data_IF_376629060040
#
_entry.id   IF_376629060040
#
_cell.length_a   1.000
_cell.length_b   1.000
_cell.length_c   1.000
_cell.angle_alpha   90.00
_cell.angle_beta   90.00
_cell.angle_gamma   90.00
#
_symmetry.space_group_name_H-M   'P 1'
#
loop_
_entity.id
_entity.type
_entity.pdbx_description
1 polymer ?
#
# COMPACT_ATOMS: atom_id res chain seq x y z
N UNK A 1 10.23 -5.31 13.65
CA UNK A 1 9.30 -5.79 12.77
C UNK A 1 8.19 -4.47 12.83
N UNK A 2 7.82 -3.42 11.94
CA UNK A 2 6.88 -2.17 12.07
C UNK A 2 5.42 -3.63 12.16
N UNK A 3 4.73 -2.43 12.94
CA UNK A 3 3.04 -3.17 12.59
C UNK A 3 2.68 -1.81 12.60
N UNK A 4 1.76 -1.52 11.10
CA UNK A 4 1.04 -0.37 11.04
C UNK A 4 -0.93 -0.58 11.12
N UNK A 5 -1.32 0.08 12.08
CA UNK A 5 -2.55 0.14 12.88
C UNK A 5 -3.72 1.30 12.24
N UNK A 6 -4.81 1.11 12.40
CA UNK A 6 -5.79 2.32 11.91
C UNK A 6 -5.56 2.67 10.34
N UNK A 7 -6.74 3.84 10.29
CA UNK A 7 -6.63 4.77 9.32
C UNK A 7 -6.79 6.10 9.46
N UNK A 8 -6.34 6.66 8.74
CA UNK A 8 -5.89 8.16 8.66
C UNK A 8 -6.30 9.09 7.15
N UNK A 9 -7.30 10.18 7.35
CA UNK A 9 -7.47 11.05 6.14
C UNK A 9 -6.31 11.42 6.14
N UNK A 10 -5.19 12.07 4.92
CA UNK A 10 -4.34 13.01 4.75
C UNK A 10 -4.82 14.00 3.64
N UNK A 11 -4.44 15.24 3.66
CA UNK A 11 -4.48 15.88 2.19
C UNK A 11 -3.40 16.20 1.79
N UNK A 12 -2.87 15.91 0.29
CA UNK A 12 -2.04 16.25 -0.04
C UNK A 12 -1.37 17.63 -0.08
N UNK A 13 -0.57 18.22 -0.24
CA UNK A 13 -0.02 19.28 -0.36
C UNK A 13 -0.23 20.08 -1.47
N UNK A 14 0.04 21.30 -2.07
CA UNK A 14 -0.24 21.61 -3.12
C UNK A 14 1.19 21.24 -4.53
N UNK A 15 1.74 20.82 -4.22
CA UNK A 15 2.89 19.90 -4.81
C UNK A 15 2.43 18.28 -4.93
N UNK A 16 1.36 17.61 -4.13
CA UNK A 16 0.65 16.44 -4.05
C UNK A 16 1.72 15.63 -3.22
N UNK A 17 2.49 16.07 -2.19
CA UNK A 17 3.11 15.36 -1.29
C UNK A 17 2.28 14.90 0.16
N UNK A 18 2.37 13.95 0.14
CA UNK A 18 1.41 13.10 1.82
C UNK A 18 2.06 13.13 3.17
N UNK A 19 1.64 13.66 3.78
CA UNK A 19 2.18 13.24 5.33
C UNK A 19 2.31 12.23 6.19
N UNK A 20 3.35 11.70 6.62
CA UNK A 20 3.03 10.02 7.09
C UNK A 20 2.28 10.09 8.39
N UNK A 21 1.73 9.70 8.74
CA UNK A 21 0.59 9.80 10.25
C UNK A 21 2.04 9.79 11.06
N UNK A 22 1.80 10.21 12.37
CA UNK A 22 3.03 9.86 13.30
C UNK A 22 2.89 8.78 14.06
N UNK A 23 1.60 7.77 13.97
CA UNK A 23 2.11 6.62 14.24
C UNK A 23 2.40 5.78 13.03
N UNK A 24 2.58 5.89 12.24
CA UNK A 24 2.96 5.24 11.02
C UNK A 24 4.60 5.38 10.99
N UNK A 25 4.85 6.76 10.92
CA UNK A 25 6.45 6.95 11.50
C UNK A 25 7.18 6.27 12.56
N UNK A 26 6.01 6.10 13.44
CA UNK A 26 6.96 5.24 15.07
C UNK A 26 6.48 3.96 14.51
N UNK A 27 5.87 3.36 13.58
CA UNK A 27 6.39 2.03 13.69
C UNK A 27 7.05 1.90 12.45
N UNK A 28 7.69 2.64 11.90
CA UNK A 28 8.79 2.23 10.45
C UNK A 28 10.22 2.19 11.21
N UNK A 29 10.15 3.11 12.39
CA UNK A 29 11.25 3.56 12.74
C UNK A 29 12.17 5.23 12.59
N UNK A 30 12.88 5.32 12.95
CA UNK A 30 13.42 7.15 12.51
C UNK A 30 14.09 6.78 11.69
N UNK A 31 15.11 5.83 11.20
CA UNK A 31 15.92 5.79 10.12
C UNK A 31 15.60 4.84 8.83
N UNK A 32 14.07 4.49 8.58
CA UNK A 32 13.86 4.34 7.30
C UNK A 32 12.13 5.12 6.54
N UNK A 33 13.30 5.67 5.47
CA UNK A 33 13.23 6.77 5.24
C UNK A 33 12.34 6.57 3.47
N UNK A 34 12.69 5.47 2.93
CA UNK A 34 12.53 4.55 2.06
C UNK A 34 11.22 3.43 1.57
N UNK A 35 10.28 3.83 0.74
CA UNK A 35 9.04 3.22 0.89
C UNK A 35 9.04 2.90 -0.95
N UNK A 36 8.29 1.43 -0.91
CA UNK A 36 7.78 1.55 -2.10
C UNK A 36 6.36 1.35 -2.68
N UNK A 37 6.14 2.18 -3.40
CA UNK A 37 4.67 2.39 -3.97
C UNK A 37 4.22 1.71 -5.19
N UNK A 38 3.35 0.80 -5.04
CA UNK A 38 2.20 0.27 -6.27
C UNK A 38 0.93 -0.02 -6.07
N UNK A 39 0.36 -0.13 -7.70
CA UNK A 39 -0.69 -0.59 -7.10
C UNK A 39 -1.09 -2.07 -6.60
N UNK A 40 -2.40 -2.18 -6.22
CA UNK A 40 -2.72 -3.53 -5.69
C UNK A 40 -3.34 -4.24 -6.87
N UNK A 41 -3.46 -5.77 -6.76
CA UNK A 41 -3.91 -6.65 -7.41
C UNK A 41 -5.00 -6.63 -7.49
N UNK A 42 -5.63 -6.65 -6.45
CA UNK A 42 -7.03 -7.08 -6.01
C UNK A 42 -8.06 -5.72 -5.76
N UNK A 43 -7.32 -4.65 -5.49
CA UNK A 43 -8.37 -3.49 -5.44
C UNK A 43 -7.97 -2.19 -5.75
N UNK A 44 -8.96 -1.30 -5.49
CA UNK A 44 -8.39 -0.30 -6.64
C UNK A 44 -7.60 0.97 -5.26
N UNK A 45 -6.44 0.36 -4.99
CA UNK A 45 -5.81 1.20 -4.10
C UNK A 45 -4.29 1.71 -4.37
N UNK A 46 -3.55 2.11 -3.47
CA UNK A 46 -2.38 2.09 -4.32
C UNK A 46 -1.67 1.30 -2.73
N UNK A 47 -0.42 0.58 -2.50
CA UNK A 47 -0.01 -0.53 -1.35
C UNK A 47 1.48 0.35 -1.15
N UNK A 48 1.83 0.76 -0.12
CA UNK A 48 2.68 1.48 0.25
C UNK A 48 4.10 0.65 1.32
N UNK A 49 5.02 0.23 1.17
CA UNK A 49 5.80 -1.07 1.86
C UNK A 49 7.13 -0.05 2.45
N UNK A 50 7.25 -0.27 3.58
CA UNK A 50 8.74 -0.39 3.87
C UNK A 50 9.37 -0.57 3.00
N UNK A 51 11.36 0.02 2.80
CA UNK A 51 11.84 -1.07 1.74
C UNK A 51 12.18 -1.97 2.37
N UNK A 52 12.91 -2.17 3.48
CA UNK A 52 12.56 -3.66 4.22
C UNK A 52 11.32 -4.63 3.59
N UNK A 53 9.99 -4.55 4.09
CA UNK A 53 9.36 -5.25 3.80
C UNK A 53 9.16 -5.87 2.25
N UNK A 54 9.31 -4.77 1.69
CA UNK A 54 9.17 -5.02 0.01
C UNK A 54 10.48 -5.61 -0.37
N UNK A 55 11.57 -6.03 -0.03
CA UNK A 55 12.86 -7.07 -0.40
C UNK A 55 12.31 -8.24 -0.05
N UNK A 56 12.45 -8.76 1.41
CA UNK A 56 11.18 -9.46 1.63
C UNK A 56 9.68 -10.02 0.54
N UNK A 57 9.27 -9.19 0.29
CA UNK A 57 8.02 -9.71 -0.58
C UNK A 57 8.60 -10.01 -2.06
N UNK A 58 9.49 -9.50 -2.54
CA UNK A 58 10.43 -9.12 -3.90
C UNK A 58 11.49 -10.65 -4.17
N UNK A 59 11.66 -11.39 -2.22
CA UNK A 59 12.45 -12.38 -2.52
C UNK A 59 11.60 -13.43 -2.48
N UNK A 60 10.49 -13.51 -1.98
CA UNK A 60 9.28 -14.46 -2.23
C UNK A 60 8.87 -14.74 -3.46
N UNK A 61 8.51 -13.44 -4.27
CA UNK A 61 7.87 -13.34 -5.34
C UNK A 61 9.02 -13.56 -6.77
N UNK A 62 10.29 -13.63 -6.31
CA UNK A 62 11.65 -14.24 -7.10
C UNK A 62 11.83 -15.51 -7.29
N UNK A 63 11.73 -15.98 -5.80
CA UNK A 63 11.30 -17.30 -5.57
C UNK A 63 10.40 -18.79 -6.51
N UNK A 64 9.47 -18.16 -7.16
CA UNK A 64 8.20 -18.55 -7.59
C UNK A 64 8.52 -18.04 -9.10
N UNK A 65 9.19 -17.16 -9.55
CA UNK A 65 9.40 -16.81 -10.91
C UNK A 65 10.85 -17.25 -12.00
N UNK A 66 10.28 -17.81 -13.01
CA UNK A 66 11.45 -18.35 -14.04
C UNK A 66 11.52 -17.26 -15.00
N UNK A 67 12.52 -16.34 -15.35
CA UNK A 67 12.91 -15.40 -15.98
C UNK A 67 12.89 -15.68 -17.63
N UNK A 68 13.29 -17.19 -17.84
CA UNK A 68 13.26 -17.68 -19.23
C UNK A 68 11.90 -18.05 -19.70
N UNK A 69 10.79 -18.36 -18.95
CA UNK A 69 9.67 -18.22 -19.68
C UNK A 69 8.70 -16.80 -19.30
N UNK A 70 8.04 -16.75 -20.90
CA UNK A 70 7.86 -15.42 -21.23
C UNK A 70 6.69 -14.87 -20.03
N UNK A 71 5.79 -15.71 -19.83
CA UNK A 71 4.71 -15.46 -19.02
C UNK A 71 5.51 -15.13 -18.11
N UNK A 72 6.29 -15.12 -17.19
CA UNK A 72 6.63 -14.68 -15.82
C UNK A 72 7.64 -13.93 -16.29
N UNK A 73 8.05 -13.25 -17.14
CA UNK A 73 9.05 -12.19 -18.34
C UNK A 73 8.15 -10.95 -18.03
N UNK A 74 6.41 -11.55 -18.61
CA UNK A 74 5.77 -10.12 -18.61
C UNK A 74 5.11 -9.98 -17.41
N UNK A 75 4.62 -10.71 -16.62
CA UNK A 75 4.23 -10.23 -15.30
C UNK A 75 4.89 -9.37 -14.58
N UNK A 76 6.30 -9.91 -14.48
CA UNK A 76 7.53 -8.90 -14.21
C UNK A 76 7.48 -7.68 -14.22
N UNK A 77 7.43 -7.48 -16.16
CA UNK A 77 7.64 -6.12 -16.42
C UNK A 77 6.14 -5.72 -16.29
N UNK A 78 4.93 -6.10 -16.13
CA UNK A 78 3.47 -5.37 -15.37
C UNK A 78 3.80 -4.98 -13.72
N UNK A 79 4.15 -5.88 -13.05
CA UNK A 79 4.20 -5.76 -12.13
C UNK A 79 5.06 -4.20 -11.34
N UNK A 80 6.23 -4.43 -12.31
CA UNK A 80 7.23 -3.18 -12.02
C UNK A 80 6.87 -2.14 -12.50
N UNK A 81 5.81 -2.09 -13.50
CA UNK A 81 5.56 -1.18 -14.16
C UNK A 81 4.72 -0.35 -13.10
N UNK A 82 4.05 -0.81 -12.57
CA UNK A 82 2.87 -0.55 -11.47
C UNK A 82 3.83 -0.39 -10.00
N UNK A 83 4.92 -0.15 -10.08
CA UNK A 83 5.53 0.68 -9.08
C UNK A 83 6.24 2.09 -8.93
N UNK A 84 6.84 2.54 -7.89
CA UNK A 84 7.70 3.37 -8.00
C UNK A 84 8.40 3.14 -5.95
N UNK A 85 9.82 3.48 -6.70
CA UNK A 85 10.33 3.99 -5.04
C UNK A 85 9.80 5.85 -4.69
N UNK A 86 10.02 5.78 -3.46
CA UNK A 86 9.56 6.99 -2.69
C UNK A 86 10.47 7.12 -1.06
N UNK A 87 10.54 8.13 -1.31
CA UNK A 87 11.84 8.64 0.12
C UNK A 87 10.84 9.87 0.94
N UNK A 88 10.89 9.32 2.41
CA UNK A 88 10.39 10.90 3.49
C UNK A 88 11.20 12.00 3.15
N UNK A 89 10.69 13.48 3.11
CA UNK A 89 11.89 14.21 3.14
C UNK A 89 11.74 14.25 4.96
N UNK A 90 12.46 15.64 5.69
CA UNK A 90 12.71 15.76 6.51
C UNK A 90 11.47 16.31 7.57
N UNK A 91 10.33 16.41 6.98
CA UNK A 91 9.31 16.45 7.57
C UNK A 91 8.45 15.66 7.40
N UNK A 92 8.71 14.32 7.16
CA UNK A 92 8.01 13.10 7.27
C UNK A 92 7.03 12.89 5.83
N UNK A 93 7.14 13.75 4.85
CA UNK A 93 5.97 13.71 3.60
C UNK A 93 6.88 13.19 2.66
N UNK A 94 6.30 12.33 1.91
CA UNK A 94 6.68 11.33 0.38
C UNK A 94 5.81 11.79 -0.51
N UNK A 95 5.81 12.26 -2.13
CA UNK A 95 5.70 12.57 -2.92
C UNK A 95 5.17 11.24 -4.20
N UNK A 96 4.20 10.83 -3.90
CA UNK A 96 3.24 9.91 -4.95
C UNK A 96 3.15 10.27 -6.53
N UNK A 97 3.66 9.67 -7.49
CA UNK A 97 4.12 9.57 -8.86
C UNK A 97 2.44 10.10 -9.60
N UNK A 98 2.12 11.36 -9.66
CA UNK A 98 0.68 11.19 -9.70
C UNK A 98 0.22 10.58 -10.86
N UNK A 99 0.99 10.06 -12.00
CA UNK A 99 0.36 8.35 -12.55
C UNK A 99 -0.80 7.55 -11.57
N UNK A 100 0.02 6.89 -10.40
CA UNK A 100 -0.27 6.10 -9.64
C UNK A 100 -1.45 6.72 -8.93
N UNK A 101 -1.38 7.72 -8.46
CA UNK A 101 -2.69 8.70 -8.06
C UNK A 101 -3.89 8.62 -8.96
N UNK A 102 -4.03 8.79 -10.28
CA UNK A 102 -4.83 8.65 -11.01
C UNK A 102 -5.32 7.17 -11.35
N UNK A 103 -4.48 6.25 -11.71
CA UNK A 103 -4.84 4.60 -11.96
C UNK A 103 -5.93 4.42 -10.68
N UNK A 104 -6.05 4.84 -9.53
CA UNK A 104 -6.71 4.53 -8.40
C UNK A 104 -7.88 5.64 -8.40
N UNK A 105 -8.26 6.67 -8.73
CA UNK A 105 -9.16 7.59 -9.01
C UNK A 105 -8.69 8.61 -7.49
N UNK A 106 -7.65 8.88 -7.32
CA UNK A 106 -7.95 9.88 -5.85
C UNK A 106 -7.69 11.52 -6.60
N UNK A 107 -8.58 12.14 -6.51
CA UNK A 107 -8.78 13.23 -6.75
C UNK A 107 -8.26 14.92 -6.32
N UNK A 108 -8.24 14.66 -4.36
CA UNK A 108 -8.19 15.47 -3.45
C UNK A 108 -7.34 14.60 -2.22
N UNK A 109 -8.69 14.04 -1.68
CA UNK A 109 -8.14 13.66 -0.32
C UNK A 109 -8.04 12.18 -0.30
N UNK A 110 -6.80 11.74 0.41
CA UNK A 110 -6.39 10.18 0.47
C UNK A 110 -6.75 9.85 1.67
N UNK A 111 -6.80 8.83 1.98
CA UNK A 111 -7.06 7.54 3.30
C UNK A 111 -5.57 6.48 3.61
N UNK A 112 -4.99 6.84 4.52
CA UNK A 112 -3.91 5.99 4.50
C UNK A 112 -4.20 4.96 5.97
N UNK A 113 -4.36 3.66 5.18
CA UNK A 113 -4.44 2.25 5.65
C UNK A 113 -3.62 1.41 6.40
N UNK A 114 -3.85 1.44 7.75
CA UNK A 114 -2.60 0.33 7.89
C UNK A 114 -2.74 -1.34 8.18
N UNK A 115 -2.25 -1.86 7.40
CA UNK A 115 -2.41 -3.22 7.46
C UNK A 115 -1.35 -4.33 7.67
N UNK A 116 -1.31 -4.22 9.01
CA UNK A 116 0.03 -5.07 9.53
C UNK A 116 1.58 -4.66 8.62
N UNK A 117 1.55 -4.93 7.57
CA UNK A 117 3.33 -4.51 7.41
C UNK A 117 3.33 -3.77 6.14
N UNK A 118 2.36 -3.24 6.08
CA UNK A 118 2.18 -2.19 4.84
C UNK A 118 1.15 -1.64 4.67
N UNK A 119 1.11 -0.13 4.09
CA UNK A 119 -0.13 0.88 3.82
C UNK A 119 -1.00 1.05 2.76
N UNK A 120 -1.90 0.64 2.99
CA UNK A 120 -2.65 1.24 1.85
C UNK A 120 -3.38 2.65 1.48
N UNK A 121 -3.36 3.27 0.68
CA UNK A 121 -3.77 4.58 0.51
C UNK A 121 -4.95 4.72 -0.67
N UNK A 122 -5.91 5.49 -0.61
CA UNK A 122 -7.19 4.82 -0.80
C UNK A 122 -7.51 6.07 -1.17
N UNK A 123 -8.28 6.49 -2.38
CA UNK A 123 -9.46 7.70 -2.53
C UNK A 123 -9.76 7.60 -0.81
N UNK A 124 -10.69 8.84 -0.78
CA UNK A 124 -11.77 8.92 0.04
C UNK A 124 -12.95 8.07 -0.46
N UNK A 125 -13.58 8.48 -1.75
CA UNK A 125 -14.48 7.69 -2.21
C UNK A 125 -14.50 5.65 -2.63
N UNK A 126 -13.37 5.67 -2.65
CA UNK A 126 -12.90 4.28 -2.57
C UNK A 126 -13.17 3.44 -1.58
N UNK A 127 -13.10 4.39 -0.14
CA UNK A 127 -12.56 3.45 0.45
C UNK A 127 -14.12 3.79 1.38
N UNK A 128 -14.79 4.55 0.94
CA UNK A 128 -16.51 4.74 1.60
C UNK A 128 -16.76 3.70 1.17
N UNK A 129 -16.59 2.99 0.14
CA UNK A 129 -16.91 2.38 -1.14
C UNK A 129 -17.21 0.76 0.00
N UNK A 130 -15.92 0.58 0.27
CA UNK A 130 -15.64 -0.49 0.89
C UNK A 130 -15.78 -0.68 2.60
N UNK A 131 -15.81 0.10 3.32
CA UNK A 131 -16.59 0.19 4.83
C UNK A 131 -18.24 0.11 5.06
N UNK A 132 -18.31 0.68 3.91
CA UNK A 132 -20.14 0.52 4.31
C UNK A 132 -20.63 -0.86 3.61
N UNK A 133 -19.85 -1.74 3.00
CA UNK A 133 -20.24 -2.85 2.42
C UNK A 133 -20.37 -3.90 4.07
N UNK A 134 -21.92 -4.27 3.76
CA UNK A 134 -22.62 -5.24 4.94
C UNK A 134 -21.96 -6.90 5.34
N UNK A 135 -21.04 -7.11 4.15
CA UNK A 135 -20.44 -8.48 3.95
C UNK A 135 -19.20 -8.31 5.45
N UNK A 136 -18.95 -7.27 6.04
CA UNK A 136 -17.83 -6.87 6.90
C UNK A 136 -17.18 -7.87 7.77
N UNK A 137 -16.57 -7.38 8.69
CA UNK A 137 -15.66 -7.93 8.92
C UNK A 137 -15.72 -9.47 9.69
N UNK A 138 -17.18 -9.07 10.53
CA UNK A 138 -17.89 -10.28 11.24
C UNK A 138 -17.89 -11.85 9.90
N UNK A 139 -18.72 -11.42 9.17
CA UNK A 139 -18.71 -12.35 8.13
C UNK A 139 -17.59 -13.54 7.45
N UNK A 140 -16.43 -12.25 7.46
CA UNK A 140 -15.39 -12.82 7.21
C UNK A 140 -14.45 -13.33 8.44
N UNK A 141 -14.53 -12.90 9.74
CA UNK A 141 -14.03 -13.72 10.57
C UNK A 141 -14.72 -15.09 10.90
N UNK A 142 -15.96 -15.28 10.94
CA UNK A 142 -16.91 -16.37 10.58
C UNK A 142 -16.37 -17.53 10.09
N UNK A 143 -15.79 -16.80 8.40
CA UNK A 143 -15.49 -17.99 7.31
C UNK A 143 -13.99 -18.38 7.58
N UNK A 144 -13.10 -17.64 8.09
CA UNK A 144 -11.56 -17.64 8.64
C UNK A 144 -11.14 -17.96 9.78
N UNK A 145 -12.26 -18.18 10.43
CA UNK A 145 -11.85 -18.36 12.08
C UNK A 145 -12.75 -19.56 12.82
N UNK A 146 -14.09 -19.11 11.91
CA UNK A 146 -15.00 -20.45 12.75
C UNK A 146 -15.48 -21.51 12.49
N UNK A 147 -14.13 -22.22 11.26
CA UNK A 147 -14.15 -23.63 10.68
C UNK A 147 -12.62 -24.32 11.29
N UNK A 148 -12.61 -24.47 13.04
CA UNK A 148 -12.00 -25.03 13.50
C UNK A 148 -12.68 -26.47 14.15
N UNK A 149 -13.27 -27.35 13.30
CA UNK A 149 -13.29 -28.95 13.58
C UNK A 149 -12.74 -29.54 12.98
#
# INVERSE_FOLDING_TARGET
>A
MATFIGDFECKPDAKGRIVLPAAFKKAVGQDDTRFVVRRDLFENCLVLYPYSYWEEELGRLRQKLNPYKREHKQFLRDFFRASAELSLDGNGRFLVPRRLMEQVGVKRDVILVGVDRYIELWSDEAYRAIIDNPAGLAGQAELLLGDSE
#
